data_IF_680273556974
#
_entry.id   IF_680273556974
#
_cell.length_a   1.000
_cell.length_b   1.000
_cell.length_c   1.000
_cell.angle_alpha   90.00
_cell.angle_beta   90.00
_cell.angle_gamma   90.00
#
_symmetry.space_group_name_H-M   'P 1'
#
loop_
_entity.id
_entity.type
_entity.pdbx_description
1 polymer ?
#
# COMPACT_ATOMS: atom_id res chain seq x y z
N UNK A 1 -11.51 2.45 -32.74
CA UNK A 1 -11.31 3.22 -31.97
C UNK A 1 -12.02 2.52 -30.58
N UNK A 2 -10.85 2.54 -29.89
CA UNK A 2 -10.81 1.63 -28.55
C UNK A 2 -11.79 2.95 -27.28
N UNK A 3 -12.90 1.63 -27.08
CA UNK A 3 -13.74 2.74 -25.72
C UNK A 3 -13.10 2.47 -24.34
N UNK A 4 -12.41 3.41 -24.25
CA UNK A 4 -11.59 3.74 -22.65
C UNK A 4 -13.07 3.58 -21.67
N UNK A 5 -12.60 2.47 -20.63
CA UNK A 5 -14.32 2.84 -19.91
C UNK A 5 -14.05 4.15 -19.09
N UNK A 6 -15.10 4.48 -18.55
CA UNK A 6 -15.13 5.80 -18.23
C UNK A 6 -14.24 5.37 -16.20
N UNK A 7 -13.44 6.25 -16.34
CA UNK A 7 -12.43 6.50 -14.95
C UNK A 7 -13.06 6.23 -13.74
N UNK A 8 -13.82 5.00 -13.19
CA UNK A 8 -13.83 5.32 -11.64
C UNK A 8 -13.71 5.54 -10.71
N UNK A 9 -12.50 6.15 -11.02
CA UNK A 9 -11.99 6.35 -9.35
C UNK A 9 -12.04 8.17 -9.46
N UNK A 10 -12.08 8.90 -10.17
CA UNK A 10 -12.51 10.91 -10.38
C UNK A 10 -13.49 10.69 -9.56
N UNK A 11 -14.56 10.33 -9.64
CA UNK A 11 -15.25 11.22 -7.83
C UNK A 11 -14.25 11.23 -6.76
N UNK A 12 -13.95 9.56 -6.47
CA UNK A 12 -13.09 9.65 -5.29
C UNK A 12 -11.97 10.67 -5.07
N UNK A 13 -11.23 10.77 -6.58
CA UNK A 13 -10.16 11.23 -6.63
C UNK A 13 -10.20 13.05 -6.08
N UNK A 14 -11.15 13.81 -6.95
CA UNK A 14 -12.12 14.61 -6.96
C UNK A 14 -12.26 15.21 -4.95
N UNK A 15 -13.13 14.26 -5.02
CA UNK A 15 -13.60 14.34 -2.77
C UNK A 15 -12.21 14.36 -1.91
N UNK A 16 -11.55 13.25 -2.19
CA UNK A 16 -10.26 13.42 -1.71
C UNK A 16 -9.69 14.54 -1.64
N UNK A 17 -9.19 14.96 -2.66
CA UNK A 17 -8.67 16.25 -2.85
C UNK A 17 -9.03 17.85 -2.08
N UNK A 18 -10.23 17.16 -2.10
CA UNK A 18 -11.21 18.48 -1.86
C UNK A 18 -11.32 18.92 0.22
N UNK A 19 -11.71 17.46 0.48
CA UNK A 19 -11.04 17.14 1.85
C UNK A 19 -9.43 17.93 2.04
N UNK A 20 -8.41 16.97 1.66
CA UNK A 20 -7.23 17.39 1.73
C UNK A 20 -6.69 18.66 1.77
N UNK A 21 -7.19 19.84 1.13
CA UNK A 21 -7.42 21.07 0.94
C UNK A 21 -7.58 22.02 2.12
N UNK A 22 -8.10 21.48 3.10
CA UNK A 22 -8.41 21.73 4.10
C UNK A 22 -7.56 21.75 5.30
N UNK A 23 -6.45 20.42 5.27
CA UNK A 23 -5.36 20.01 5.90
C UNK A 23 -4.38 20.80 5.27
N UNK A 24 -3.57 21.02 7.07
CA UNK A 24 -2.31 21.26 7.13
C UNK A 24 -1.05 20.26 6.50
N UNK A 25 -0.52 20.77 5.23
CA UNK A 25 0.53 19.97 4.36
C UNK A 25 1.51 19.19 5.45
N UNK A 26 2.14 20.24 6.49
CA UNK A 26 3.31 19.95 7.56
C UNK A 26 2.21 18.47 8.38
N UNK A 27 1.18 18.62 9.37
CA UNK A 27 0.39 17.56 9.52
C UNK A 27 0.33 16.74 8.91
N UNK A 28 0.06 16.51 7.65
CA UNK A 28 -0.12 15.41 6.86
C UNK A 28 1.36 14.84 6.79
N UNK A 29 2.14 15.85 6.12
CA UNK A 29 3.65 14.71 6.27
C UNK A 29 3.96 14.29 7.64
N UNK A 30 3.68 14.60 8.79
CA UNK A 30 4.05 14.00 9.94
C UNK A 30 3.27 12.86 10.21
N UNK A 31 1.90 12.65 9.72
CA UNK A 31 0.93 11.66 9.89
C UNK A 31 1.06 10.12 8.68
N UNK A 32 1.82 10.80 7.71
CA UNK A 32 2.12 10.09 7.09
C UNK A 32 3.40 9.75 6.63
N UNK A 33 4.25 10.02 7.19
CA UNK A 33 5.29 9.56 7.60
C UNK A 33 6.39 10.61 6.14
N UNK A 34 5.67 11.10 5.14
CA UNK A 34 6.28 11.86 3.95
C UNK A 34 7.30 12.65 4.51
N UNK A 35 8.21 13.03 3.10
CA UNK A 35 8.78 14.04 3.37
C UNK A 35 8.27 15.32 2.89
N UNK A 36 8.05 16.33 4.09
CA UNK A 36 7.44 17.46 3.05
C UNK A 36 8.94 18.73 2.64
N UNK A 37 8.54 19.34 1.78
CA UNK A 37 9.47 20.09 1.16
C UNK A 37 8.59 21.56 0.51
N UNK A 38 8.53 22.75 0.96
CA UNK A 38 7.87 23.88 0.72
C UNK A 38 8.73 24.49 -0.21
N UNK A 39 7.65 25.05 -1.64
CA UNK A 39 8.27 25.56 -2.57
C UNK A 39 8.30 27.08 -2.67
N UNK A 40 6.97 27.50 -2.07
CA UNK A 40 7.07 28.79 -2.28
C UNK A 40 5.74 28.82 -0.78
N UNK A 41 4.94 30.17 -0.88
CA UNK A 41 4.39 30.44 0.54
C UNK A 41 3.04 29.40 0.53
N UNK A 42 2.45 29.24 -0.79
CA UNK A 42 1.18 28.27 -0.76
C UNK A 42 1.40 26.96 -1.59
N UNK A 43 2.47 26.84 -2.18
CA UNK A 43 2.92 25.68 -2.82
C UNK A 43 3.93 24.58 -2.01
N UNK A 44 3.96 23.39 -2.02
CA UNK A 44 5.08 22.52 -1.86
C UNK A 44 4.66 20.91 -2.56
N UNK A 45 5.50 20.45 -1.76
CA UNK A 45 5.17 18.94 -1.91
C UNK A 45 5.66 17.58 -1.17
N UNK A 46 5.14 17.05 -0.86
CA UNK A 46 4.87 15.66 0.22
C UNK A 46 5.60 14.81 -1.03
N UNK A 47 6.65 13.83 -0.18
CA UNK A 47 7.60 12.84 -1.04
C UNK A 47 7.92 11.95 -0.29
N UNK A 48 6.57 10.89 -1.11
CA UNK A 48 6.68 8.94 -0.72
C UNK A 48 7.34 8.28 -1.18
N UNK A 49 7.37 7.31 -0.34
CA UNK A 49 7.80 5.73 -1.28
C UNK A 49 6.83 5.06 -1.50
N UNK A 50 6.60 4.95 -2.81
CA UNK A 50 5.63 2.95 -2.80
C UNK A 50 7.02 2.01 -3.43
N UNK A 51 6.95 0.81 -2.92
CA UNK A 51 7.47 -0.48 -3.62
C UNK A 51 9.22 -0.03 -3.89
N UNK A 52 9.56 0.90 -2.64
CA UNK A 52 11.09 1.11 -3.08
C UNK A 52 10.84 2.83 -4.16
N UNK A 53 10.16 3.00 -4.83
CA UNK A 53 9.12 3.83 -6.04
C UNK A 53 8.99 5.46 -5.40
N UNK A 54 10.09 6.42 -6.08
CA UNK A 54 9.75 7.74 -5.39
C UNK A 54 8.48 8.80 -5.87
N UNK A 55 7.52 8.96 -5.26
CA UNK A 55 6.61 9.83 -5.91
C UNK A 55 6.64 11.09 -5.14
N UNK A 56 6.11 12.33 -6.03
CA UNK A 56 6.15 13.13 -5.03
C UNK A 56 4.38 14.00 -5.20
N UNK A 57 3.62 14.32 -4.73
CA UNK A 57 2.14 15.09 -4.23
C UNK A 57 2.58 16.54 -4.17
N UNK A 58 1.91 17.63 -5.05
CA UNK A 58 1.81 18.28 -4.83
C UNK A 58 0.75 19.56 -4.27
N UNK A 59 0.85 20.42 -3.41
CA UNK A 59 -0.39 20.85 -3.06
C UNK A 59 -0.09 22.26 -3.34
N UNK A 60 -1.01 22.92 -3.39
CA UNK A 60 -2.69 22.98 -2.88
C UNK A 60 -3.40 22.05 -3.51
N UNK A 61 -2.97 21.35 -5.19
CA UNK A 61 -3.88 20.61 -6.21
C UNK A 61 -4.33 18.96 -5.83
N UNK A 62 -2.83 18.29 -5.15
CA UNK A 62 -2.67 17.30 -4.43
C UNK A 62 -2.73 16.54 -5.78
N UNK A 63 -1.93 16.54 -6.69
CA UNK A 63 -1.72 15.77 -7.86
C UNK A 63 -0.08 15.22 -7.59
N UNK A 64 -0.56 13.84 -7.67
CA UNK A 64 0.67 12.89 -7.81
C UNK A 64 1.53 12.65 -8.68
N UNK A 65 2.76 13.30 -8.58
CA UNK A 65 3.56 12.57 -9.87
C UNK A 65 4.74 11.07 -9.85
N UNK A 66 5.14 10.70 -10.76
CA UNK A 66 6.05 9.90 -11.09
C UNK A 66 7.57 11.00 -10.50
N UNK A 67 8.22 10.41 -9.09
CA UNK A 67 9.26 11.03 -8.61
C UNK A 67 10.70 11.40 -9.78
N UNK A 68 10.79 9.95 -10.59
CA UNK A 68 11.81 9.87 -11.51
C UNK A 68 11.68 10.66 -12.89
N UNK A 69 10.39 10.41 -13.50
CA UNK A 69 10.28 10.78 -14.47
C UNK A 69 9.55 12.11 -14.76
N UNK A 70 8.60 12.45 -13.66
CA UNK A 70 7.58 13.76 -13.39
C UNK A 70 6.47 13.48 -14.27
N UNK A 71 6.28 12.34 -14.51
CA UNK A 71 4.91 12.37 -15.16
C UNK A 71 3.66 12.19 -14.28
N UNK A 72 2.52 13.01 -14.62
CA UNK A 72 1.52 12.46 -13.60
C UNK A 72 0.93 11.19 -13.43
N UNK A 73 0.75 10.79 -12.35
CA UNK A 73 0.21 9.18 -11.91
C UNK A 73 -1.13 9.00 -12.50
N UNK A 74 -0.90 7.62 -13.09
CA UNK A 74 -2.52 6.97 -13.00
C UNK A 74 -3.75 7.39 -12.12
N UNK A 75 -4.84 7.32 -12.25
CA UNK A 75 -5.89 7.67 -11.49
C UNK A 75 -5.88 6.45 -10.45
N UNK A 76 -5.50 5.66 -10.25
CA UNK A 76 -5.37 4.81 -9.80
C UNK A 76 -3.96 4.50 -8.17
N UNK A 77 -3.15 5.43 -8.94
CA UNK A 77 -1.95 5.63 -8.02
C UNK A 77 -2.30 6.68 -7.32
N UNK A 78 -2.86 8.33 -8.20
CA UNK A 78 -3.88 9.25 -7.49
C UNK A 78 -4.54 9.31 -6.21
N UNK A 79 -5.70 8.00 -6.70
CA UNK A 79 -6.29 7.63 -5.78
C UNK A 79 -5.71 6.85 -4.37
N UNK A 80 -4.87 6.40 -4.52
CA UNK A 80 -4.07 5.32 -3.51
C UNK A 80 -3.19 6.63 -2.67
N UNK A 81 -2.46 7.10 -2.94
CA UNK A 81 -2.01 8.29 -2.37
C UNK A 81 -2.35 9.23 -1.84
N UNK A 82 -4.02 9.91 -2.35
CA UNK A 82 -4.53 10.68 -1.38
C UNK A 82 -5.74 10.26 -0.90
N UNK A 83 -5.74 8.79 -1.00
CA UNK A 83 -6.72 7.86 0.46
C UNK A 83 -5.76 7.39 1.56
N UNK A 84 -4.16 7.20 1.47
CA UNK A 84 -3.32 7.56 2.23
C UNK A 84 -2.49 8.36 2.98
N UNK A 85 -2.34 9.42 1.95
CA UNK A 85 -2.63 10.86 3.02
C UNK A 85 -4.24 11.30 4.10
N UNK A 86 -5.17 11.06 3.45
CA UNK A 86 -6.35 11.01 4.24
C UNK A 86 -6.49 10.25 5.48
N UNK A 87 -6.19 8.89 5.09
CA UNK A 87 -6.61 8.10 6.45
C UNK A 87 -5.08 7.91 7.45
N UNK A 88 -3.53 8.21 6.84
CA UNK A 88 -2.51 7.97 7.40
C UNK A 88 -2.51 8.81 9.15
N UNK A 89 -2.38 7.84 10.10
CA UNK A 89 -3.08 8.66 11.75
C UNK A 89 -1.21 9.12 12.72
N UNK A 90 -0.55 8.45 12.13
CA UNK A 90 0.80 9.09 12.39
C UNK A 90 1.39 7.25 13.40
N UNK A 91 0.28 6.49 13.70
CA UNK A 91 0.22 5.08 14.53
C UNK A 91 2.12 4.49 13.55
N UNK A 92 2.99 4.35 14.46
CA UNK A 92 4.02 3.10 13.54
C UNK A 92 3.99 2.00 13.32
N UNK A 93 4.27 1.71 12.81
CA UNK A 93 4.23 -0.35 12.38
C UNK A 93 4.25 -1.08 13.77
N UNK A 94 3.24 -2.08 13.61
CA UNK A 94 2.96 -2.37 14.83
C UNK A 94 3.95 -3.75 15.14
N UNK A 95 5.66 -3.30 14.18
CA UNK A 95 6.73 -4.27 14.30
C UNK A 95 6.39 -5.94 15.18
N UNK A 96 4.88 -6.16 14.29
CA UNK A 96 4.99 -7.67 14.29
C UNK A 96 3.98 -8.31 13.08
N UNK A 97 4.32 -9.75 12.73
CA UNK A 97 3.26 -9.79 11.69
C UNK A 97 1.38 -9.49 12.01
N UNK A 98 0.98 -9.41 11.36
CA UNK A 98 -0.46 -9.01 11.71
C UNK A 98 -1.03 -10.00 10.58
N UNK A 99 -2.19 -11.19 10.48
CA UNK A 99 -2.79 -12.10 9.75
C UNK A 99 -3.31 -10.70 8.90
N UNK A 100 -4.44 -11.13 7.60
CA UNK A 100 -5.19 -10.17 6.70
C UNK A 100 -6.64 -10.22 7.66
N UNK A 101 -6.90 -11.15 8.66
CA UNK A 101 -7.73 -10.83 8.96
C UNK A 101 -8.10 -9.58 10.04
N UNK A 102 -6.96 -9.24 10.51
CA UNK A 102 -6.37 -8.56 11.57
C UNK A 102 -6.89 -6.60 10.60
N UNK A 103 -6.50 -6.60 9.66
CA UNK A 103 -6.89 -5.60 9.07
C UNK A 103 -8.42 -5.46 9.16
N UNK A 104 -8.26 -3.66 9.15
CA UNK A 104 -9.62 -3.10 8.80
C UNK A 104 -10.11 -3.53 7.01
N UNK A 105 -11.67 -3.82 7.15
CA UNK A 105 -12.28 -4.67 5.65
C UNK A 105 -11.30 -6.07 5.54
N UNK A 106 -10.15 -6.04 6.40
CA UNK A 106 -9.37 -7.41 5.22
C UNK A 106 -10.03 -8.52 4.99
N UNK A 107 -11.31 -9.00 6.38
CA UNK A 107 -11.99 -10.43 6.50
C UNK A 107 -13.02 -10.48 5.20
N UNK A 108 -13.00 -8.93 4.72
CA UNK A 108 -13.94 -9.45 2.93
C UNK A 108 -13.05 -10.11 2.10
N UNK A 109 -11.51 -9.58 2.36
CA UNK A 109 -10.74 -10.53 1.05
C UNK A 109 -9.78 -11.56 1.47
N UNK A 110 -10.44 -12.05 2.85
CA UNK A 110 -9.16 -12.95 3.36
C UNK A 110 -9.65 -14.43 2.54
N UNK A 111 -10.67 -14.79 2.81
CA UNK A 111 -11.18 -16.02 2.25
C UNK A 111 -10.86 -16.34 0.84
N UNK A 112 -10.89 -15.45 -0.27
CA UNK A 112 -10.22 -15.23 -1.48
C UNK A 112 -8.99 -15.39 -1.78
N UNK A 113 -8.04 -14.68 -0.40
CA UNK A 113 -6.99 -14.92 -1.28
C UNK A 113 -6.54 -15.96 -0.13
N UNK A 114 -7.25 -16.58 0.85
CA UNK A 114 -6.70 -18.06 1.54
C UNK A 114 -7.11 -19.39 0.35
N UNK A 115 -7.85 -18.92 -0.21
CA UNK A 115 -8.19 -19.90 -1.41
C UNK A 115 -7.32 -20.09 -2.10
N UNK A 116 -6.45 -19.27 -3.31
CA UNK A 116 -5.90 -19.33 -3.93
C UNK A 116 -4.28 -19.42 -3.54
N UNK A 117 -4.08 -19.24 -2.23
CA UNK A 117 -2.83 -19.31 -1.75
C UNK A 117 -2.33 -20.43 -0.47
N UNK A 118 -2.74 -19.66 0.07
CA UNK A 118 -2.90 -21.00 1.95
C UNK A 118 -2.57 -21.93 1.54
N UNK A 119 -4.24 -22.63 1.23
CA UNK A 119 -5.07 -23.78 0.38
C UNK A 119 -4.49 -24.63 -0.44
N UNK A 120 -3.81 -24.13 -1.50
CA UNK A 120 -3.31 -24.59 -2.28
C UNK A 120 -1.68 -25.42 -2.18
N UNK A 121 -1.07 -24.46 -0.64
CA UNK A 121 0.13 -25.25 -0.20
C UNK A 121 -0.50 -26.28 0.63
N UNK A 122 -1.98 -25.92 1.60
CA UNK A 122 -1.92 -26.93 2.34
C UNK A 122 -2.56 -28.34 1.64
N UNK A 123 -2.99 -28.35 0.25
CA UNK A 123 -3.71 -29.32 -0.49
C UNK A 123 -2.45 -30.02 -1.32
N UNK A 124 -1.44 -29.37 -1.44
CA UNK A 124 -0.13 -29.73 -2.06
C UNK A 124 0.62 -30.32 -1.00
N UNK A 125 1.02 -30.35 0.17
CA UNK A 125 1.88 -31.00 0.83
C UNK A 125 0.74 -31.89 2.21
N UNK A 126 -0.74 -31.56 2.16
CA UNK A 126 -1.07 -32.21 3.24
C UNK A 126 -0.92 -32.73 4.42
N UNK A 127 -0.39 -33.82 5.07
CA UNK A 127 0.17 -33.70 6.29
C UNK A 127 1.86 -34.05 6.35
N UNK A 128 2.36 -33.69 5.30
CA UNK A 128 4.13 -34.58 4.82
C UNK A 128 5.10 -32.44 5.21
N UNK A 129 4.77 -32.11 6.95
CA UNK A 129 5.12 -30.84 6.59
C UNK A 129 6.96 -31.08 6.25
N UNK A 130 7.54 -32.24 6.72
CA UNK A 130 8.56 -32.16 6.38
C UNK A 130 9.46 -31.78 4.83
N UNK A 131 8.19 -32.24 3.83
CA UNK A 131 8.62 -31.96 2.71
C UNK A 131 8.15 -30.33 2.47
N UNK A 132 7.31 -29.85 3.49
CA UNK A 132 6.89 -28.22 2.66
C UNK A 132 8.67 -27.57 3.63
N UNK A 133 9.19 -27.51 5.07
CA UNK A 133 10.18 -27.76 4.77
C UNK A 133 11.82 -27.82 3.95
N UNK A 134 11.43 -28.73 3.62
CA UNK A 134 12.57 -29.23 2.74
C UNK A 134 12.16 -28.14 1.22
N UNK A 135 11.17 -27.89 0.74
CA UNK A 135 10.64 -27.37 -0.29
C UNK A 135 10.95 -25.96 0.19
N UNK A 136 10.46 -24.97 0.75
CA UNK A 136 11.07 -23.64 1.18
C UNK A 136 12.29 -23.71 1.52
N UNK A 137 12.77 -24.15 2.19
CA UNK A 137 14.10 -23.87 2.51
C UNK A 137 15.38 -24.41 0.74
N UNK A 138 14.67 -24.98 -0.21
CA UNK A 138 14.71 -24.96 -1.44
C UNK A 138 14.78 -24.06 -2.30
N UNK A 139 13.48 -23.09 -1.90
CA UNK A 139 13.54 -22.06 -2.27
C UNK A 139 14.00 -20.57 -1.90
N UNK A 140 14.54 -21.06 -1.26
CA UNK A 140 15.22 -19.66 -0.34
C UNK A 140 14.68 -19.40 0.71
N UNK A 141 14.20 -19.98 1.18
CA UNK A 141 12.77 -19.08 2.58
C UNK A 141 13.64 -19.51 3.66
N UNK A 142 14.00 -18.03 4.27
CA UNK A 142 14.08 -17.89 5.64
C UNK A 142 12.62 -18.70 6.77
N UNK A 143 13.31 -19.51 7.71
CA UNK A 143 12.57 -19.87 8.63
C UNK A 143 11.34 -19.31 9.52
N UNK A 144 10.90 -18.95 10.22
CA UNK A 144 10.45 -18.06 10.95
C UNK A 144 9.75 -18.84 12.04
N UNK A 145 9.27 -18.11 13.30
CA UNK A 145 8.94 -18.64 14.94
C UNK A 145 7.54 -18.32 14.74
N UNK A 146 6.53 -19.23 14.06
CA UNK A 146 5.20 -19.37 13.85
C UNK A 146 4.50 -20.08 13.21
N UNK A 147 3.99 -20.75 13.67
CA UNK A 147 2.72 -21.66 13.95
C UNK A 147 3.81 -23.33 13.84
N UNK A 148 3.58 -24.75 13.47
CA UNK A 148 4.23 -26.19 13.02
C UNK A 148 5.49 -25.67 12.46
N UNK A 149 5.32 -24.71 10.90
CA UNK A 149 5.92 -24.31 10.12
C UNK A 149 5.95 -22.99 9.43
N UNK A 150 6.99 -22.48 9.19
CA UNK A 150 6.56 -21.02 8.81
C UNK A 150 8.20 -20.44 8.13
N UNK A 151 7.72 -19.99 6.58
CA UNK A 151 9.09 -19.13 5.92
C UNK A 151 8.85 -18.14 5.68
N UNK A 152 9.77 -16.95 5.19
CA UNK A 152 9.59 -15.81 4.51
C UNK A 152 10.93 -15.28 3.46
N UNK A 153 10.02 -14.88 2.09
CA UNK A 153 10.90 -14.71 1.34
C UNK A 153 11.13 -13.76 0.91
#
# INVERSE_FOLDING_TARGET
MTHSKPDTLLPFIRQARAELKEADPVVLAARSGAQHKRLDKERGELRLTLWGQGYVVIYPDFIAYEGESGEICSSWRQALFLHYLRTADGKTLADRWVSLREIEGGQFYHQAFQGYSGDRVAKHFGNDIEGFRRAAERAGGERRALGDAAYSF
#
